data_IF_311350364180
#
_entry.id   IF_311350364180
#
_cell.length_a   1.000
_cell.length_b   1.000
_cell.length_c   1.000
_cell.angle_alpha   90.00
_cell.angle_beta   90.00
_cell.angle_gamma   90.00
#
_symmetry.space_group_name_H-M   'P 1'
#
loop_
_entity.id
_entity.type
_entity.pdbx_description
1 polymer ?
#
# COMPACT_ATOMS: atom_id res chain seq x y z
N UNK A 1 15.42 7.68 12.70
CA UNK A 1 14.56 7.73 11.77
C UNK A 1 13.96 8.90 12.05
N UNK A 2 13.79 9.02 10.77
CA UNK A 2 12.69 10.45 10.03
C UNK A 2 11.46 10.38 10.91
N UNK A 3 10.93 9.71 10.75
CA UNK A 3 10.06 9.55 11.88
C UNK A 3 9.88 8.78 13.06
N UNK A 4 10.13 10.02 14.20
CA UNK A 4 10.26 8.95 15.33
C UNK A 4 9.24 8.02 16.35
N UNK A 5 9.11 7.48 17.18
CA UNK A 5 8.44 7.04 17.82
C UNK A 5 6.78 7.25 17.65
N UNK A 6 6.35 8.24 18.23
CA UNK A 6 5.49 8.78 18.32
C UNK A 6 4.71 9.75 16.73
N UNK A 7 5.35 9.92 16.19
CA UNK A 7 5.30 10.32 14.73
C UNK A 7 4.70 8.97 14.42
N UNK A 8 5.42 7.71 13.91
CA UNK A 8 5.44 6.96 13.51
C UNK A 8 3.87 6.24 14.03
N UNK A 9 3.81 6.27 15.25
CA UNK A 9 2.52 5.43 15.99
C UNK A 9 0.88 6.37 15.64
N UNK A 10 1.27 7.45 15.25
CA UNK A 10 0.33 8.44 15.06
C UNK A 10 -0.10 8.09 13.04
N UNK A 11 1.00 7.86 12.59
CA UNK A 11 0.73 7.48 10.73
C UNK A 11 0.11 6.03 11.05
N UNK A 12 0.11 5.16 11.57
CA UNK A 12 0.14 3.91 11.55
C UNK A 12 -1.64 3.93 12.13
N UNK A 13 -2.27 4.78 13.33
CA UNK A 13 -2.99 4.98 13.83
C UNK A 13 -4.29 5.61 12.61
N UNK A 14 -3.52 6.65 11.87
CA UNK A 14 -4.83 7.20 10.87
C UNK A 14 -4.51 6.58 9.63
N UNK A 15 -3.81 5.63 9.59
CA UNK A 15 -4.18 4.64 8.68
C UNK A 15 -5.71 3.38 8.85
N UNK A 16 -5.05 2.96 10.17
CA UNK A 16 -5.80 2.14 10.62
C UNK A 16 -7.79 3.40 10.55
N UNK A 17 -7.50 4.52 11.36
CA UNK A 17 -9.25 5.47 11.57
C UNK A 17 -9.59 5.22 10.23
N UNK A 18 -8.53 5.61 9.00
CA UNK A 18 -9.50 5.93 7.90
C UNK A 18 -9.83 4.57 6.73
N UNK A 19 -9.10 3.47 7.10
CA UNK A 19 -9.06 2.25 6.36
C UNK A 19 -8.55 2.29 5.37
N UNK A 20 -7.17 3.19 5.09
CA UNK A 20 -6.20 3.34 4.03
C UNK A 20 -5.65 1.65 3.93
N UNK A 21 -5.51 0.90 4.44
CA UNK A 21 -5.39 -0.28 4.52
C UNK A 21 -6.09 -1.46 4.06
N UNK A 22 -7.33 -1.05 3.09
CA UNK A 22 -8.59 -2.08 3.06
C UNK A 22 -8.93 -1.70 1.69
N UNK A 23 -9.11 -2.66 0.75
CA UNK A 23 -9.08 -3.97 1.06
C UNK A 23 -7.47 -4.58 1.35
N UNK A 24 -6.82 -4.30 0.74
CA UNK A 24 -4.81 -4.59 0.65
C UNK A 24 -4.53 -3.32 1.56
N UNK A 25 -3.46 -3.73 1.93
CA UNK A 25 -1.93 -2.46 2.35
C UNK A 25 -1.54 -1.76 1.30
N UNK A 26 -1.22 -0.89 1.11
CA UNK A 26 -2.20 0.02 1.55
C UNK A 26 -2.49 1.32 0.14
N UNK A 27 -3.40 1.68 0.25
CA UNK A 27 -3.46 2.84 -0.99
C UNK A 27 -2.38 3.49 -1.19
N UNK A 28 -1.91 4.30 -2.41
CA UNK A 28 -0.93 4.65 -2.36
C UNK A 28 -0.87 6.14 -2.00
N UNK A 29 -2.63 7.05 -1.79
CA UNK A 29 -2.91 7.91 -1.16
C UNK A 29 -4.38 8.41 -0.59
N UNK A 30 -4.31 8.77 0.30
CA UNK A 30 -5.73 9.12 0.82
C UNK A 30 -5.71 10.58 0.98
N UNK A 31 -7.09 11.28 1.35
CA UNK A 31 -8.40 10.54 0.15
C UNK A 31 -7.92 10.67 -1.60
N UNK A 32 -8.91 9.81 -2.18
CA UNK A 32 -8.27 10.80 -3.55
C UNK A 32 -8.73 11.88 -4.18
N UNK A 33 -8.07 12.49 -4.73
CA UNK A 33 -7.77 13.89 -5.34
C UNK A 33 -8.82 13.81 -6.30
N UNK A 34 -9.83 14.49 -6.41
CA UNK A 34 -11.10 14.91 -6.72
C UNK A 34 -10.85 16.07 -8.30
N UNK A 35 -11.73 16.12 -9.39
CA UNK A 35 -11.40 17.40 -10.39
C UNK A 35 -12.10 18.63 -9.43
N UNK A 36 -11.76 19.75 -9.55
CA UNK A 36 -12.04 20.88 -9.08
C UNK A 36 -12.00 20.98 -7.38
N UNK A 37 -10.89 20.17 -6.89
CA UNK A 37 -10.64 20.19 -5.37
C UNK A 37 -9.43 21.59 -5.19
N UNK A 38 -9.20 21.77 -4.20
CA UNK A 38 -7.93 22.30 -4.12
C UNK A 38 -6.59 21.72 -4.44
N UNK A 39 -6.46 20.28 -4.04
CA UNK A 39 -5.49 19.73 -5.00
C UNK A 39 -5.29 18.91 -6.00
N UNK A 40 -6.23 19.40 -7.12
CA UNK A 40 -6.45 19.05 -8.48
C UNK A 40 -5.26 19.98 -8.93
N UNK A 41 -5.10 19.46 -9.68
CA UNK A 41 -3.98 20.07 -10.97
C UNK A 41 -4.58 20.08 -12.35
N UNK A 42 -4.62 20.91 -13.52
CA UNK A 42 -5.19 20.82 -14.57
C UNK A 42 -4.32 19.62 -15.56
N UNK A 43 -3.35 19.19 -15.23
CA UNK A 43 -2.48 18.42 -16.13
C UNK A 43 -2.49 16.99 -15.78
N UNK A 44 -3.69 16.65 -14.93
CA UNK A 44 -4.10 15.22 -14.12
C UNK A 44 -4.98 14.82 -15.07
N UNK A 45 -5.66 15.69 -16.12
CA UNK A 45 -6.41 15.30 -17.02
C UNK A 45 -5.94 14.20 -18.30
N UNK A 46 -4.55 14.50 -18.44
CA UNK A 46 -3.61 13.88 -19.45
C UNK A 46 -3.06 12.52 -18.51
N UNK A 47 -3.48 12.27 -18.08
CA UNK A 47 -2.11 11.06 -17.06
C UNK A 47 -4.18 9.58 -16.41
N UNK A 48 -3.85 8.74 -16.08
CA UNK A 48 -4.13 7.62 -15.78
C UNK A 48 -4.98 7.70 -14.25
N UNK A 49 -4.26 8.44 -13.31
CA UNK A 49 -4.63 9.34 -12.06
C UNK A 49 -5.59 10.40 -11.60
N UNK A 50 -6.56 10.75 -13.23
CA UNK A 50 -7.30 11.42 -13.16
C UNK A 50 -8.59 11.17 -12.52
N UNK A 51 -8.95 10.01 -12.56
CA UNK A 51 -10.15 9.01 -12.27
C UNK A 51 -9.64 9.00 -10.65
N UNK A 52 -10.33 9.36 -9.58
CA UNK A 52 -10.26 8.61 -7.99
C UNK A 52 -10.13 6.85 -8.09
N UNK A 53 -9.51 6.33 -7.40
CA UNK A 53 -9.31 4.98 -7.10
C UNK A 53 -8.38 4.47 -8.67
N UNK A 54 -8.13 5.31 -9.15
CA UNK A 54 -7.46 4.55 -10.70
C UNK A 54 -6.08 4.86 -10.32
N UNK A 55 -5.06 3.66 -10.31
CA UNK A 55 -3.85 3.93 -10.71
C UNK A 55 -3.14 4.77 -9.33
N UNK A 56 -2.56 6.03 -9.94
CA UNK A 56 -1.35 6.38 -8.15
C UNK A 56 -2.66 7.40 -7.36
N UNK A 57 -3.75 7.36 -8.13
CA UNK A 57 -5.03 8.46 -7.04
C UNK A 57 -6.03 8.04 -6.44
N UNK A 58 -5.34 6.88 -5.76
CA UNK A 58 -5.99 6.01 -4.49
C UNK A 58 -6.02 4.65 -4.89
N UNK A 59 -4.63 4.27 -6.14
CA UNK A 59 -5.27 2.54 -6.29
C UNK A 59 -4.45 1.75 -5.35
N UNK A 60 -4.29 0.50 -5.74
CA UNK A 60 -3.54 -0.01 -4.25
C UNK A 60 -2.47 -0.39 -5.17
N UNK A 61 -0.99 -0.26 -4.76
CA UNK A 61 -0.13 -1.01 -5.05
C UNK A 61 0.85 -1.85 -4.30
N UNK A 62 0.78 -3.00 -4.06
CA UNK A 62 1.62 -4.19 -3.48
C UNK A 62 2.84 -4.10 -2.93
N UNK A 63 3.82 -3.05 -3.86
CA UNK A 63 5.11 -2.25 -3.69
C UNK A 63 4.58 -1.68 -2.31
N UNK A 64 3.88 -0.33 -2.20
CA UNK A 64 3.82 0.40 -1.11
C UNK A 64 3.37 -0.66 0.07
N UNK A 65 2.22 -1.94 -0.10
CA UNK A 65 1.94 -2.34 1.12
C UNK A 65 2.44 -3.26 1.58
N UNK A 66 3.74 -3.11 0.44
CA UNK A 66 5.17 -4.05 1.50
C UNK A 66 6.12 -2.91 2.38
N UNK A 67 5.91 -1.79 1.92
CA UNK A 67 6.76 -1.24 3.08
C UNK A 67 5.69 -0.51 4.07
N UNK A 68 4.50 -1.12 4.10
CA UNK A 68 3.45 -0.76 5.51
C UNK A 68 3.65 -2.26 5.88
N UNK A 69 3.64 -3.32 5.61
CA UNK A 69 4.47 -4.35 6.68
C UNK A 69 5.56 -3.92 7.07
N UNK A 70 6.51 -3.89 6.54
CA UNK A 70 7.80 -3.64 7.61
C UNK A 70 7.78 -2.48 8.19
N UNK A 71 6.88 -1.19 8.26
CA UNK A 71 6.91 -0.25 8.97
C UNK A 71 6.12 -1.00 10.40
N UNK A 72 5.17 -1.99 10.16
CA UNK A 72 4.95 -2.76 11.24
C UNK A 72 5.94 -3.27 12.01
N UNK A 73 6.58 -4.11 11.30
CA UNK A 73 7.27 -5.00 12.03
C UNK A 73 8.40 -4.20 12.49
N UNK A 74 9.24 -3.28 11.95
CA UNK A 74 9.85 -2.27 12.87
C UNK A 74 9.07 -1.64 14.21
N UNK A 75 7.98 -1.73 13.99
CA UNK A 75 7.35 -1.26 15.35
C UNK A 75 7.38 -2.44 16.35
N UNK A 76 7.87 -3.71 16.07
CA UNK A 76 7.37 -4.88 17.13
C UNK A 76 5.71 -5.23 17.12
N UNK A 77 5.04 -4.60 15.72
CA UNK A 77 3.91 -5.14 15.76
C UNK A 77 3.05 -5.67 14.95
N UNK A 78 3.70 -7.07 15.57
CA UNK A 78 4.41 -8.94 14.61
C UNK A 78 2.18 -8.95 14.45
N UNK A 79 1.77 -9.34 15.42
CA UNK A 79 0.70 -9.96 15.08
C UNK A 79 -0.31 -8.87 13.99
N UNK A 80 0.48 -7.81 13.86
CA UNK A 80 -0.53 -6.82 12.79
C UNK A 80 0.26 -7.09 11.70
N UNK A 81 1.54 -6.95 11.44
CA UNK A 81 2.33 -7.38 10.43
C UNK A 81 1.75 -8.71 9.95
N UNK A 82 1.66 -9.55 10.62
CA UNK A 82 0.98 -10.64 10.12
C UNK A 82 0.32 -10.89 8.92
N UNK A 83 -1.32 -9.77 9.89
CA UNK A 83 -2.39 -10.51 8.88
C UNK A 83 -1.76 -9.63 7.43
N UNK A 84 -1.56 -8.47 8.06
CA UNK A 84 -1.32 -7.54 6.42
C UNK A 84 0.08 -8.09 5.61
N UNK A 85 0.97 -8.91 6.05
CA UNK A 85 1.10 -9.79 5.06
C UNK A 85 0.63 -10.97 4.50
N UNK A 86 -0.50 -11.42 4.82
CA UNK A 86 -1.21 -12.58 4.29
C UNK A 86 -2.49 -11.66 3.27
N UNK A 87 -2.53 -10.23 3.84
CA UNK A 87 -3.59 -9.88 2.75
C UNK A 87 -2.84 -9.04 1.26
N UNK A 88 -1.62 -8.66 1.51
CA UNK A 88 -0.09 -8.88 0.77
C UNK A 88 0.27 -9.95 -0.16
N UNK A 89 -0.04 -10.86 0.17
CA UNK A 89 0.23 -12.48 -0.54
C UNK A 89 -1.23 -12.63 -1.23
N UNK A 90 -2.13 -12.41 -0.78
CA UNK A 90 -3.40 -12.52 -1.54
C UNK A 90 -3.41 -11.45 -2.97
N UNK A 91 -3.53 -10.40 -2.37
CA UNK A 91 -3.41 -9.21 -3.90
C UNK A 91 -2.30 -9.75 -4.60
N UNK A 92 -1.45 -9.79 -4.67
CA UNK A 92 0.01 -10.06 -5.79
C UNK A 92 -0.55 -11.68 -5.88
N UNK A 93 -1.30 -12.79 -5.72
CA UNK A 93 -1.71 -14.05 -6.23
C UNK A 93 -3.46 -13.67 -6.72
N UNK A 94 -3.72 -12.53 -6.42
CA UNK A 94 -5.16 -12.27 -7.22
C UNK A 94 -5.13 -11.63 -8.86
N UNK A 95 -3.78 -11.49 -9.13
CA UNK A 95 -3.26 -10.66 -10.68
C UNK A 95 -1.83 -11.15 -10.96
N UNK A 96 -0.93 -12.35 -10.41
CA UNK A 96 0.06 -12.86 -10.59
C UNK A 96 1.04 -11.44 -10.33
N UNK A 97 0.78 -10.92 -9.55
CA UNK A 97 2.08 -9.66 -9.14
C UNK A 97 1.04 -8.56 -9.89
N UNK A 98 -0.46 -8.03 -10.16
CA UNK A 98 -0.22 -7.10 -10.67
C UNK A 98 0.74 -5.90 -10.18
N UNK A 99 0.55 -4.89 -11.36
CA UNK A 99 0.70 -3.80 -11.11
C UNK A 99 0.46 -3.06 -9.89
N UNK A 100 -1.14 -2.54 -10.39
CA UNK A 100 -1.74 -2.32 -9.12
C UNK A 100 -3.31 -3.09 -9.32
N UNK A 101 -4.16 -2.43 -8.06
CA UNK A 101 -5.64 -2.89 -7.88
C UNK A 101 -6.52 -1.52 -7.99
N UNK A 102 -7.41 -1.87 -8.36
CA UNK A 102 -8.62 -1.03 -8.00
C UNK A 102 -9.50 -1.41 -6.60
N UNK A 103 -8.85 -0.40 -5.89
CA UNK A 103 -9.73 -0.79 -4.27
C UNK A 103 -11.20 -0.74 -3.76
N UNK A 104 -11.88 -0.55 -5.05
CA UNK A 104 -13.12 -0.60 -5.03
C UNK A 104 -13.82 -2.05 -5.29
N UNK A 105 -13.02 -2.23 -7.03
CA UNK A 105 -13.58 -3.52 -7.27
C UNK A 105 -12.81 -4.64 -7.39
N UNK A 106 -11.60 -4.55 -6.31
CA UNK A 106 -10.63 -5.70 -6.51
C UNK A 106 -9.93 -5.82 -7.78
N UNK A 107 -10.41 -5.39 -8.98
CA UNK A 107 -10.04 -5.46 -10.59
C UNK A 107 -8.47 -5.22 -10.13
N UNK A 108 -7.47 -6.44 -10.48
CA UNK A 108 -6.04 -6.42 -10.84
C UNK A 108 -5.90 -5.57 -12.30
N UNK A 109 -4.90 -4.84 -12.32
CA UNK A 109 -4.21 -4.34 -13.41
C UNK A 109 -2.70 -4.61 -13.74
N UNK A 110 -1.91 -4.74 -14.93
CA UNK A 110 -0.77 -5.24 -14.89
C UNK A 110 -0.56 -6.99 -14.77
N UNK A 111 0.80 -7.20 -14.91
CA UNK A 111 0.77 -8.63 -14.02
C UNK A 111 2.52 -8.67 -14.19
N UNK A 112 3.28 -9.86 -13.23
CA UNK A 112 4.44 -10.11 -13.47
C UNK A 112 5.02 -8.80 -13.18
N UNK A 113 4.96 -8.24 -12.15
CA UNK A 113 5.63 -6.87 -12.11
C UNK A 113 6.87 -7.28 -10.74
N UNK A 114 8.42 -7.04 -11.08
CA UNK A 114 9.13 -7.54 -10.68
C UNK A 114 9.72 -6.97 -9.46
N UNK A 115 9.00 -5.76 -8.86
CA UNK A 115 9.32 -4.59 -8.04
C UNK A 115 8.21 -4.90 -6.71
N UNK A 116 6.68 -5.93 -7.05
CA UNK A 116 5.77 -6.40 -6.41
C UNK A 116 5.95 -7.61 -5.62
N UNK A 117 6.67 -8.50 -6.67
CA UNK A 117 7.51 -9.65 -5.90
C UNK A 117 8.72 -9.40 -5.28
N UNK A 118 9.79 -8.35 -5.97
CA UNK A 118 10.57 -8.61 -4.73
C UNK A 118 10.30 -7.84 -3.22
N UNK A 119 9.22 -7.06 -3.57
CA UNK A 119 8.45 -6.65 -1.95
C UNK A 119 7.88 -7.63 -1.38
N UNK A 120 7.38 -7.48 -1.74
CA UNK A 120 6.51 -9.27 -1.39
C UNK A 120 8.06 -9.89 -0.28
N UNK A 121 8.72 -10.25 -1.35
CA UNK A 121 10.06 -11.55 -0.31
C UNK A 121 10.28 -10.03 0.65
N UNK A 122 10.66 -9.64 0.27
CA UNK A 122 11.28 -8.63 1.51
C UNK A 122 10.40 -8.35 2.49
N UNK A 123 9.49 -8.10 2.90
CA UNK A 123 8.48 -8.15 3.62
C UNK A 123 8.20 -9.29 3.96
N UNK A 124 7.99 -10.55 3.91
CA UNK A 124 7.93 -12.40 4.19
C UNK A 124 9.45 -12.48 5.07
N UNK A 125 10.69 -12.39 4.55
CA UNK A 125 11.55 -12.66 5.17
C UNK A 125 12.35 -11.96 6.60
N UNK A 126 11.38 -10.18 5.96
CA UNK A 126 11.75 -9.69 7.20
C UNK A 126 10.52 -9.81 8.50
N UNK A 127 9.40 -10.64 8.26
CA UNK A 127 8.43 -11.03 8.53
C UNK A 127 9.50 -11.94 9.72
N UNK A 128 9.68 -12.96 9.19
CA UNK A 128 10.81 -14.19 9.26
C UNK A 128 11.56 -14.20 10.53
N UNK A 129 12.65 -13.06 10.81
CA UNK A 129 12.96 -12.63 10.95
C UNK A 129 13.16 -11.38 12.01
N UNK A 130 11.68 -11.29 11.82
CA UNK A 130 11.30 -10.22 13.52
C UNK A 130 12.44 -9.15 12.95
N UNK A 131 12.31 -8.76 12.40
CA UNK A 131 13.68 -7.63 11.75
C UNK A 131 13.57 -7.21 9.76
N UNK A 132 13.38 -5.95 9.80
CA UNK A 132 13.64 -5.25 9.15
C UNK A 132 14.82 -5.42 8.13
N UNK A 133 14.48 -6.09 6.89
CA UNK A 133 15.99 -6.51 6.06
C UNK A 133 16.50 -5.31 4.66
N UNK A 134 15.58 -3.85 5.42
CA UNK A 134 15.73 -3.13 4.58
C UNK A 134 16.62 -1.81 5.42
#
# INVERSE_FOLDING_TARGET
DLADKSKAKKILYYIDKNKINMPYPVKSIYPPIKKGTKDWQDYFEDCAARKPYHYLNAGIWTYIGGFYVLSLIKLKKLKKAEKELKKLAEANLGGNYPEWINPLTKKSYGKLQAWNAGMYIMAYESFKKKNVLL
#
